data_IF_052327892790
#
_entry.id   IF_052327892790
#
_cell.length_a   1.000
_cell.length_b   1.000
_cell.length_c   1.000
_cell.angle_alpha   90.00
_cell.angle_beta   90.00
_cell.angle_gamma   90.00
#
_symmetry.space_group_name_H-M   'P 1'
#
loop_
_entity.id
_entity.type
_entity.pdbx_description
1 polymer ?
#
# COMPACT_ATOMS: atom_id res chain seq x y z
N UNK A 1 -40.48 -21.37 15.06
CA UNK A 1 -39.83 -20.65 13.90
C UNK A 1 -38.68 -20.01 14.70
N UNK A 2 -37.56 -20.87 14.33
CA UNK A 2 -36.25 -20.22 14.81
C UNK A 2 -35.79 -19.34 13.63
N UNK A 3 -36.14 -17.96 14.40
CA UNK A 3 -35.45 -17.11 13.21
C UNK A 3 -33.69 -16.24 13.71
N UNK A 4 -33.59 -17.12 13.08
CA UNK A 4 -31.55 -16.45 13.40
C UNK A 4 -31.37 -15.26 12.51
N UNK A 5 -31.53 -14.87 13.92
CA UNK A 5 -31.49 -12.93 13.53
C UNK A 5 -29.82 -12.88 12.97
N UNK A 6 -29.87 -13.22 11.51
CA UNK A 6 -28.22 -12.99 10.85
C UNK A 6 -27.86 -11.85 11.49
N UNK A 7 -27.00 -11.57 12.88
CA UNK A 7 -26.26 -10.58 13.26
C UNK A 7 -25.18 -9.87 12.36
N UNK A 8 -25.28 -9.00 11.73
CA UNK A 8 -24.40 -8.23 11.21
C UNK A 8 -23.28 -8.55 11.24
N UNK A 9 -22.17 -9.31 10.72
CA UNK A 9 -20.97 -8.91 11.42
C UNK A 9 -20.33 -7.67 10.92
N UNK A 10 -20.44 -7.59 9.94
CA UNK A 10 -20.33 -6.15 9.32
C UNK A 10 -20.91 -4.56 9.89
N UNK A 11 -21.87 -4.74 11.17
CA UNK A 11 -22.00 -3.51 11.99
C UNK A 11 -21.22 -3.25 12.86
N UNK A 12 -20.27 -4.11 13.67
CA UNK A 12 -19.16 -4.46 14.03
C UNK A 12 -17.41 -3.30 13.62
N UNK A 13 -17.72 -3.05 12.60
CA UNK A 13 -16.72 -2.98 11.62
C UNK A 13 -16.27 -1.42 12.03
N UNK A 14 -15.31 -1.01 12.33
CA UNK A 14 -14.73 0.67 12.25
C UNK A 14 -14.99 1.08 10.86
N UNK A 15 -15.22 2.10 10.73
CA UNK A 15 -14.85 2.78 9.22
C UNK A 15 -13.15 2.16 8.83
N UNK A 16 -12.40 2.44 9.70
CA UNK A 16 -10.93 2.39 9.60
C UNK A 16 -10.85 1.10 9.17
N UNK A 17 -11.41 0.00 9.92
CA UNK A 17 -10.91 -1.69 9.38
C UNK A 17 -11.50 -1.71 8.23
N UNK A 18 -12.79 -1.13 7.26
CA UNK A 18 -13.12 -0.94 6.01
C UNK A 18 -12.00 -0.56 5.32
N UNK A 19 -11.40 0.88 5.69
CA UNK A 19 -10.24 1.34 4.96
C UNK A 19 -9.13 0.83 4.92
N UNK A 20 -8.93 0.31 5.67
CA UNK A 20 -7.81 -1.17 5.69
C UNK A 20 -7.97 -2.05 5.30
N UNK A 21 -8.88 -2.69 5.24
CA UNK A 21 -9.28 -3.75 4.27
C UNK A 21 -9.38 -3.34 2.73
N UNK A 22 -9.72 -2.29 2.79
CA UNK A 22 -10.17 -1.73 1.06
C UNK A 22 -8.52 -1.65 0.44
N UNK A 23 -7.41 -1.07 1.29
CA UNK A 23 -6.42 -0.68 1.01
C UNK A 23 -5.40 -2.02 1.02
N UNK A 24 -5.66 -2.91 1.01
CA UNK A 24 -5.27 -4.37 1.51
C UNK A 24 -5.54 -4.80 0.29
N UNK A 25 -6.47 -4.76 0.07
CA UNK A 25 -7.36 -5.44 -1.86
C UNK A 25 -6.73 -4.79 -2.60
N UNK A 26 -6.42 -3.34 -2.51
CA UNK A 26 -6.18 -2.64 -3.46
C UNK A 26 -4.58 -3.05 -3.69
N UNK A 27 -3.41 -3.13 -2.67
CA UNK A 27 -2.52 -3.63 -2.98
C UNK A 27 -1.78 -4.67 -3.43
N UNK A 28 -2.71 -5.86 -3.13
CA UNK A 28 -2.69 -7.07 -3.61
C UNK A 28 -3.29 -7.12 -5.08
N UNK A 29 -3.84 -6.29 -5.13
CA UNK A 29 -4.18 -5.83 -6.83
C UNK A 29 -3.00 -5.28 -8.03
N UNK A 30 -2.54 -4.40 -6.99
CA UNK A 30 -1.36 -3.88 -7.09
C UNK A 30 -0.34 -4.47 -7.97
N UNK A 31 -0.04 -5.21 -6.91
CA UNK A 31 1.26 -5.79 -6.54
C UNK A 31 0.96 -7.16 -7.60
N UNK A 32 -0.09 -7.67 -8.37
CA UNK A 32 -0.48 -8.67 -8.92
C UNK A 32 -0.25 -8.04 -10.43
N UNK A 33 -1.16 -7.08 -10.31
CA UNK A 33 -0.92 -6.42 -12.39
C UNK A 33 -0.14 -5.71 -12.41
N UNK A 34 0.78 -5.47 -11.50
CA UNK A 34 2.39 -4.62 -11.99
C UNK A 34 3.22 -5.87 -11.67
N UNK A 35 3.44 -6.82 -12.07
CA UNK A 35 4.48 -8.33 -11.99
C UNK A 35 5.30 -7.55 -13.40
N UNK A 36 4.78 -6.87 -13.94
CA UNK A 36 5.46 -6.56 -15.75
C UNK A 36 7.13 -6.44 -14.78
N UNK A 37 8.20 -6.95 -15.82
CA UNK A 37 9.27 -6.72 -15.20
C UNK A 37 10.28 -5.38 -16.35
N UNK A 38 10.56 -4.98 -15.28
CA UNK A 38 11.29 -3.11 -15.26
C UNK A 38 12.82 -2.92 -15.86
N UNK A 39 13.52 -2.81 -16.69
CA UNK A 39 14.98 -2.77 -16.74
C UNK A 39 15.45 -1.39 -16.48
N UNK A 40 15.90 -1.02 -15.40
CA UNK A 40 16.45 0.31 -15.28
C UNK A 40 17.97 0.50 -14.70
N UNK A 41 18.50 1.16 -15.62
CA UNK A 41 19.80 1.65 -15.50
C UNK A 41 20.59 2.57 -14.18
N UNK A 42 21.59 2.12 -13.18
CA UNK A 42 21.40 3.31 -12.29
C UNK A 42 23.07 2.69 -12.00
N UNK A 43 23.53 4.00 -12.33
CA UNK A 43 24.62 4.75 -12.31
C UNK A 43 25.83 2.87 -12.92
N UNK A 44 25.63 2.73 -14.17
CA UNK A 44 25.93 1.55 -15.13
C UNK A 44 25.53 0.45 -14.77
N UNK A 45 24.89 -0.05 -13.56
CA UNK A 45 24.18 -1.31 -13.36
C UNK A 45 23.14 -1.30 -13.77
N UNK A 46 22.58 -2.16 -14.69
CA UNK A 46 21.19 -2.80 -14.99
C UNK A 46 20.46 -3.57 -14.15
N UNK A 47 19.04 -3.33 -13.49
CA UNK A 47 18.61 -3.83 -12.83
C UNK A 47 17.41 -4.34 -13.23
N UNK A 48 16.68 -5.58 -13.35
CA UNK A 48 15.76 -5.58 -13.67
C UNK A 48 14.89 -6.00 -12.42
N UNK A 49 13.56 -5.54 -12.12
CA UNK A 49 12.77 -6.02 -10.92
C UNK A 49 11.48 -5.48 -11.74
N UNK A 50 10.46 -6.52 -10.78
CA UNK A 50 8.87 -6.14 -11.43
C UNK A 50 8.62 -4.29 -11.17
N UNK A 51 7.80 -4.04 -11.63
CA UNK A 51 7.21 -2.19 -11.55
C UNK A 51 6.60 -2.30 -9.93
N UNK A 52 6.12 -2.91 -9.57
CA UNK A 52 5.63 -2.64 -8.46
C UNK A 52 6.32 -2.55 -7.04
N UNK A 53 7.94 -3.30 -7.12
CA UNK A 53 8.61 -2.91 -6.14
C UNK A 53 9.32 -1.50 -6.07
N UNK A 54 9.69 -0.91 -7.57
CA UNK A 54 10.08 0.27 -7.70
C UNK A 54 9.55 1.14 -7.39
N UNK A 55 8.15 1.15 -7.84
CA UNK A 55 7.11 2.36 -7.15
C UNK A 55 7.12 2.10 -5.70
N UNK A 56 7.33 0.88 -5.28
CA UNK A 56 7.32 0.57 -3.17
C UNK A 56 8.48 1.39 -2.75
N UNK A 57 9.89 0.81 -3.46
CA UNK A 57 11.44 2.04 -2.63
C UNK A 57 10.60 3.54 -2.82
N UNK A 58 10.48 3.53 -3.67
CA UNK A 58 9.99 5.61 -4.43
C UNK A 58 9.20 5.65 -3.46
N UNK A 59 8.12 5.26 -2.71
CA UNK A 59 7.15 5.75 -2.18
C UNK A 59 7.73 5.90 -0.73
N UNK A 60 8.57 4.50 -0.43
CA UNK A 60 9.39 4.77 0.83
C UNK A 60 10.44 6.12 0.92
N UNK A 61 10.69 6.21 0.12
CA UNK A 61 11.91 6.80 0.13
C UNK A 61 11.25 8.64 -0.26
N UNK A 62 10.22 8.54 -0.56
CA UNK A 62 9.31 9.80 -0.41
C UNK A 62 8.80 10.26 0.64
N UNK A 63 7.94 8.95 1.23
CA UNK A 63 7.78 9.09 2.69
C UNK A 63 8.58 9.42 3.91
N UNK A 64 9.84 9.23 3.66
CA UNK A 64 11.04 8.95 4.51
C UNK A 64 11.65 10.36 4.39
N UNK A 65 11.61 11.04 3.33
CA UNK A 65 11.98 12.04 2.94
C UNK A 65 11.04 13.19 3.66
N UNK A 66 9.53 13.08 3.46
CA UNK A 66 8.29 13.51 4.23
C UNK A 66 9.03 13.54 5.69
N UNK A 67 8.62 12.19 6.06
CA UNK A 67 8.99 12.18 7.78
C UNK A 67 9.85 13.70 8.09
N UNK A 68 11.32 13.34 7.44
CA UNK A 68 12.55 14.24 7.67
C UNK A 68 12.02 15.95 7.96
N UNK A 69 11.32 16.09 6.72
CA UNK A 69 10.96 17.52 6.67
C UNK A 69 9.88 18.13 7.90
N UNK A 70 8.92 17.12 8.25
CA UNK A 70 7.50 17.48 8.90
C UNK A 70 8.36 17.64 10.09
N UNK A 71 9.63 17.19 10.69
CA UNK A 71 9.85 17.35 11.84
C UNK A 71 10.47 19.17 11.92
N UNK A 72 10.51 19.69 11.26
CA UNK A 72 11.47 21.14 11.04
C UNK A 72 10.04 22.14 11.44
N UNK A 73 9.02 21.96 11.27
CA UNK A 73 7.97 22.61 11.72
C UNK A 73 7.53 23.26 13.43
N UNK A 74 8.31 23.13 14.17
CA UNK A 74 8.23 23.61 15.75
C UNK A 74 9.37 24.32 16.10
N UNK A 75 9.48 25.70 15.64
CA UNK A 75 10.19 26.72 16.39
C UNK A 75 9.08 28.49 16.20
#
# INVERSE_FOLDING_TARGET
>A
MAETKKRSLFSRISPTQWLALGLTVLAVIFVVENRAQVSIEILLVSITAPMWLILLVMFLIGWAAGLLTRRRGST
#
